data_IF_057697891410
#
_entry.id   IF_057697891410
#
_cell.length_a   1.000
_cell.length_b   1.000
_cell.length_c   1.000
_cell.angle_alpha   90.00
_cell.angle_beta   90.00
_cell.angle_gamma   90.00
#
_symmetry.space_group_name_H-M   'P 1'
#
loop_
_entity.id
_entity.type
_entity.pdbx_description
1 polymer ?
#
# COMPACT_ATOMS: atom_id res chain seq x y z
N UNK A 1 12.03 -5.99 19.65
CA UNK A 1 10.63 -6.64 18.71
C UNK A 1 10.35 -4.89 18.27
N UNK A 2 10.72 -4.74 16.77
CA UNK A 2 10.59 -3.62 16.20
C UNK A 2 8.79 -3.66 16.16
N UNK A 3 7.67 -2.25 16.77
CA UNK A 3 7.27 -2.17 17.08
C UNK A 3 6.00 -1.67 15.52
N UNK A 4 5.81 -2.76 14.68
CA UNK A 4 4.63 -2.58 13.31
C UNK A 4 3.39 -1.97 13.79
N UNK A 5 3.08 -0.63 13.31
CA UNK A 5 1.37 -0.11 13.05
C UNK A 5 1.01 -1.42 12.28
N UNK A 6 -0.52 -1.23 12.07
CA UNK A 6 -1.36 -1.96 10.92
C UNK A 6 -1.34 -1.11 9.68
N UNK A 7 -1.09 0.18 10.07
CA UNK A 7 -0.99 0.62 8.78
C UNK A 7 0.02 2.04 8.58
N UNK A 8 0.50 2.45 7.51
CA UNK A 8 1.25 3.45 7.58
C UNK A 8 1.10 4.12 6.71
N UNK A 9 0.84 6.19 6.91
CA UNK A 9 0.60 7.23 5.92
C UNK A 9 2.15 7.98 5.79
N UNK A 10 2.74 7.20 4.32
CA UNK A 10 3.74 8.24 3.75
C UNK A 10 3.39 9.53 3.05
N UNK A 11 3.32 10.37 2.98
CA UNK A 11 2.71 11.78 3.00
C UNK A 11 4.09 12.65 3.02
N UNK A 12 4.70 13.55 1.65
CA UNK A 12 5.40 14.49 1.27
C UNK A 12 5.13 14.87 0.13
N UNK A 13 5.82 15.87 -0.94
CA UNK A 13 6.15 16.94 -1.72
C UNK A 13 6.90 16.30 -2.62
N UNK A 14 7.97 15.97 -2.27
CA UNK A 14 9.05 15.43 -3.25
C UNK A 14 9.04 13.51 -3.33
N UNK A 15 9.01 13.72 -4.84
CA UNK A 15 8.44 12.20 -4.82
C UNK A 15 9.63 10.74 -4.67
N UNK A 16 10.65 11.89 -4.67
CA UNK A 16 11.99 10.93 -4.83
C UNK A 16 11.83 10.64 -3.24
N UNK A 17 11.90 11.39 -2.72
CA UNK A 17 11.83 10.98 -1.02
C UNK A 17 10.59 10.27 -0.57
N UNK A 18 9.63 10.15 -1.07
CA UNK A 18 8.81 9.52 -1.02
C UNK A 18 8.70 7.91 -1.50
N UNK A 19 9.10 7.75 -2.76
CA UNK A 19 10.01 6.50 -3.15
C UNK A 19 10.55 6.18 -2.27
N UNK A 20 11.82 6.30 -1.66
CA UNK A 20 12.80 6.32 -0.85
C UNK A 20 11.98 5.43 0.35
N UNK A 21 11.29 5.97 1.17
CA UNK A 21 10.47 6.18 2.36
C UNK A 21 9.88 5.11 2.16
N UNK A 22 9.25 4.51 1.22
CA UNK A 22 8.49 3.55 0.72
C UNK A 22 9.01 2.28 0.70
N UNK A 23 10.02 2.15 0.01
CA UNK A 23 11.09 1.27 -0.31
C UNK A 23 11.43 0.76 0.88
N UNK A 24 12.58 1.85 2.13
CA UNK A 24 12.72 1.65 3.17
C UNK A 24 11.60 0.97 3.77
N UNK A 25 10.47 1.37 4.15
CA UNK A 25 9.15 0.84 5.33
C UNK A 25 8.97 -0.61 4.22
N UNK A 26 8.86 -0.81 3.25
CA UNK A 26 8.41 -2.34 2.67
C UNK A 26 9.76 -3.39 2.87
N UNK A 27 10.74 -2.70 2.79
CA UNK A 27 11.98 -3.47 3.12
C UNK A 27 11.80 -4.26 4.34
N UNK A 28 11.67 -3.36 5.27
CA UNK A 28 11.54 -3.57 6.82
C UNK A 28 9.85 -4.63 7.13
N UNK A 29 8.99 -4.24 6.25
CA UNK A 29 7.99 -5.17 6.76
C UNK A 29 8.13 -6.18 5.98
N UNK A 30 8.80 -6.70 5.05
CA UNK A 30 8.58 -7.95 4.56
C UNK A 30 9.77 -8.83 4.94
N UNK A 31 11.15 -8.46 5.95
CA UNK A 31 11.82 -9.26 6.55
C UNK A 31 12.68 -9.96 6.09
N UNK A 32 12.94 -9.76 4.30
CA UNK A 32 13.37 -10.86 3.60
C UNK A 32 12.74 -11.81 2.52
N UNK A 33 10.99 -11.94 2.90
CA UNK A 33 10.38 -12.02 1.90
C UNK A 33 10.32 -11.62 0.30
N UNK A 34 10.27 -12.17 -0.79
CA UNK A 34 9.68 -11.56 -2.19
C UNK A 34 8.99 -10.86 -2.27
N UNK A 35 9.41 -9.56 -2.67
CA UNK A 35 8.72 -8.63 -3.12
C UNK A 35 7.98 -8.96 -4.04
N UNK A 36 7.53 -9.65 -5.30
CA UNK A 36 6.79 -10.14 -6.03
C UNK A 36 5.63 -10.79 -5.71
N UNK A 37 5.70 -11.76 -4.61
CA UNK A 37 4.86 -12.39 -4.05
C UNK A 37 4.07 -11.40 -2.89
N UNK A 38 4.96 -11.01 -2.22
CA UNK A 38 4.22 -10.31 -1.29
C UNK A 38 3.52 -8.88 -0.80
N UNK A 39 4.21 -8.28 -1.65
CA UNK A 39 3.57 -6.98 -1.94
C UNK A 39 2.70 -7.03 -3.19
N UNK A 40 1.57 -6.18 -2.96
CA UNK A 40 0.32 -5.48 -3.87
C UNK A 40 0.75 -3.97 -3.70
N UNK A 41 0.15 -3.03 -5.04
CA UNK A 41 -0.36 -1.96 -5.12
C UNK A 41 -1.32 -1.85 -5.44
N UNK A 42 -2.23 -0.69 -5.26
CA UNK A 42 -3.34 -0.26 -5.72
C UNK A 42 -3.09 0.85 -6.28
N UNK A 43 -3.15 1.62 -7.12
CA UNK A 43 -3.13 2.76 -7.72
C UNK A 43 -4.40 3.64 -8.04
N UNK A 44 -4.17 4.55 -8.74
CA UNK A 44 -5.38 5.49 -9.12
C UNK A 44 -6.16 4.56 -10.01
N UNK A 45 -6.18 3.98 -11.14
CA UNK A 45 -7.30 3.10 -11.69
C UNK A 45 -7.55 1.86 -10.52
N UNK A 46 -7.21 1.55 -10.01
CA UNK A 46 -7.68 0.70 -9.42
C UNK A 46 -8.71 1.58 -8.29
N UNK A 47 -8.52 2.69 -7.51
CA UNK A 47 -9.48 3.42 -6.99
C UNK A 47 -10.94 3.33 -7.71
N UNK A 48 -11.02 3.83 -9.14
CA UNK A 48 -11.70 4.21 -9.79
C UNK A 48 -12.92 2.96 -9.72
N UNK A 49 -14.30 2.79 -9.73
CA UNK A 49 -15.57 2.08 -9.52
C UNK A 49 -16.29 2.44 -11.39
N UNK A 50 -16.95 1.20 -11.39
CA UNK A 50 -17.93 1.15 -12.57
C UNK A 50 -18.05 2.43 -13.12
N UNK A 51 -18.43 3.70 -12.15
CA UNK A 51 -19.21 4.57 -12.42
C UNK A 51 -18.01 5.83 -12.83
N UNK A 52 -16.88 5.45 -12.55
CA UNK A 52 -15.62 6.25 -12.39
C UNK A 52 -15.46 7.30 -11.30
N UNK A 53 -16.08 6.90 -10.63
CA UNK A 53 -15.97 7.38 -8.92
C UNK A 53 -14.97 6.41 -8.23
N UNK A 54 -14.49 7.28 -6.77
CA UNK A 54 -13.30 7.09 -6.00
C UNK A 54 -13.91 5.78 -5.00
N UNK A 55 -13.62 4.66 -5.23
CA UNK A 55 -13.75 3.57 -4.18
C UNK A 55 -12.50 2.99 -3.56
N UNK A 56 -12.62 2.83 -2.20
CA UNK A 56 -11.39 1.95 -1.17
C UNK A 56 -11.76 0.91 -1.37
N UNK A 57 -12.83 0.46 -2.27
CA UNK A 57 -13.08 -1.79 -2.40
C UNK A 57 -11.66 -1.94 -2.74
N UNK A 58 -11.30 -1.96 -3.93
CA UNK A 58 -9.95 -2.81 -4.63
C UNK A 58 -8.75 -2.69 -3.14
N UNK A 59 -8.68 -1.09 -2.38
CA UNK A 59 -7.73 -1.37 -1.37
C UNK A 59 -8.13 -2.25 -0.09
N UNK A 60 -9.15 -2.33 0.39
CA UNK A 60 -9.87 -3.31 1.22
C UNK A 60 -9.89 -4.64 0.61
N UNK A 61 -9.77 -4.83 -0.36
CA UNK A 61 -10.05 -6.32 -0.61
C UNK A 61 -8.84 -6.89 -0.63
N UNK A 62 -7.92 -5.70 -1.27
CA UNK A 62 -6.15 -6.33 -1.38
C UNK A 62 -5.76 -6.55 -0.04
N UNK A 63 -6.06 -5.82 0.84
CA UNK A 63 -5.94 -5.73 2.73
C UNK A 63 -6.24 -7.01 3.23
N UNK A 64 -7.30 -7.51 2.73
CA UNK A 64 -8.29 -8.54 3.36
C UNK A 64 -7.60 -10.01 2.87
N UNK A 65 -6.84 -9.83 1.90
CA UNK A 65 -6.55 -11.08 1.08
C UNK A 65 -5.07 -11.56 1.60
N UNK A 66 -5.71 -13.41 2.06
CA UNK A 66 -4.27 -13.81 2.55
C UNK A 66 -3.05 -13.90 1.88
N UNK A 67 -2.33 -13.79 2.81
CA UNK A 67 -0.57 -13.96 1.68
C UNK A 67 -0.66 -15.07 1.29
N UNK A 68 0.25 -15.51 -0.09
CA UNK A 68 0.31 -16.38 -1.08
C UNK A 68 1.87 -16.71 -1.06
N UNK A 69 2.22 -17.94 -0.77
CA UNK A 69 3.64 -18.22 -0.33
C UNK A 69 4.16 -17.67 0.49
N UNK A 70 3.77 -16.61 1.12
CA UNK A 70 4.11 -15.64 2.23
C UNK A 70 4.16 -15.50 3.70
N UNK A 71 4.55 -15.15 4.47
CA UNK A 71 4.00 -15.11 5.82
C UNK A 71 3.47 -14.31 5.96
N UNK A 72 3.57 -12.88 5.19
CA UNK A 72 2.94 -11.65 4.87
C UNK A 72 2.38 -11.36 3.55
N UNK A 73 1.41 -10.16 3.56
CA UNK A 73 1.28 -9.27 2.52
C UNK A 73 1.54 -8.20 3.53
N UNK A 74 1.90 -7.32 2.17
CA UNK A 74 1.75 -5.32 2.35
C UNK A 74 1.26 -5.20 1.17
N UNK A 75 0.33 -4.28 1.67
CA UNK A 75 -0.59 -3.58 0.52
C UNK A 75 -0.30 -1.89 0.03
N UNK A 76 0.30 -1.57 -0.70
CA UNK A 76 0.96 -0.02 -1.05
C UNK A 76 -0.68 0.61 -1.82
N UNK A 77 -0.75 1.38 -1.12
CA UNK A 77 -2.13 2.90 -1.83
C UNK A 77 -1.63 3.72 -2.07
N UNK A 78 -1.48 3.84 -3.33
CA UNK A 78 -1.31 5.30 -4.02
C UNK A 78 -2.04 5.91 -4.14
N UNK A 79 -2.23 7.38 -4.58
CA UNK A 79 -2.71 8.55 -5.07
C UNK A 79 -3.79 8.61 -3.39
N UNK A 80 -3.62 8.38 -2.62
CA UNK A 80 -4.48 8.56 -1.75
C UNK A 80 -5.10 9.79 -1.24
N UNK A 81 -4.50 10.85 -1.17
CA UNK A 81 -4.99 12.47 -1.43
C UNK A 81 -6.83 12.22 -1.84
N UNK A 82 -7.21 11.42 -2.58
CA UNK A 82 -8.35 11.71 -3.59
C UNK A 82 -9.30 11.38 -2.64
N UNK A 83 -9.31 10.26 -1.18
CA UNK A 83 -9.92 10.54 -0.10
C UNK A 83 -10.02 11.51 1.29
N UNK A 84 -8.84 12.23 0.78
CA UNK A 84 -8.97 13.70 2.00
C UNK A 84 -10.09 14.31 2.16
N UNK A 85 -10.93 14.34 3.14
CA UNK A 85 -11.94 15.31 3.41
C UNK A 85 -11.47 16.65 3.31
N UNK A 86 -12.05 17.81 2.54
CA UNK A 86 -11.57 18.86 2.23
C UNK A 86 -11.75 19.57 3.90
#
# INVERSE_FOLDING_TARGET
>A
MANFASAYLIRGDDPTLIGNALKDLTEQLLKGENRDLAIEEVNEVNHRDESGDYSLDSLLTAAQTIPFLTDSRVVVGRHMGAFSKK
#
